data_IF_809621192276
#
_entry.id   IF_809621192276
#
_cell.length_a   1.000
_cell.length_b   1.000
_cell.length_c   1.000
_cell.angle_alpha   90.00
_cell.angle_beta   90.00
_cell.angle_gamma   90.00
#
_symmetry.space_group_name_H-M   'P 1'
#
loop_
_entity.id
_entity.type
_entity.pdbx_description
1 polymer ?
#
# COMPACT_ATOMS: atom_id res chain seq x y z
N UNK A 1 -10.32 -19.60 -11.54
CA UNK A 1 -9.16 -18.45 -11.32
C UNK A 1 -8.25 -19.53 -10.45
N UNK A 2 -6.93 -19.25 -11.16
CA UNK A 2 -5.64 -20.24 -10.49
C UNK A 2 -4.18 -18.78 -10.46
N UNK A 3 -4.51 -18.86 -8.82
CA UNK A 3 -3.85 -17.80 -8.37
C UNK A 3 -2.12 -18.38 -7.10
N UNK A 4 -1.20 -18.16 -7.88
CA UNK A 4 0.39 -18.25 -7.48
C UNK A 4 0.69 -17.12 -6.48
N UNK A 5 1.18 -16.86 -5.19
CA UNK A 5 1.81 -15.42 -4.53
C UNK A 5 3.31 -16.12 -3.58
N UNK A 6 4.35 -15.62 -4.13
CA UNK A 6 5.60 -16.04 -3.64
C UNK A 6 5.85 -14.77 -2.92
N UNK A 7 6.70 -14.94 -1.73
CA UNK A 7 7.37 -13.67 -1.53
C UNK A 7 7.98 -14.09 0.06
N UNK A 8 9.00 -12.89 0.31
CA UNK A 8 9.80 -12.64 1.41
C UNK A 8 9.52 -11.19 2.27
N UNK A 9 9.89 -10.98 3.58
CA UNK A 9 9.95 -9.85 4.07
C UNK A 9 10.96 -9.97 5.10
N UNK A 10 11.85 -8.84 5.19
CA UNK A 10 12.85 -8.45 6.16
C UNK A 10 13.11 -7.70 6.76
N UNK A 11 12.98 -7.71 7.99
CA UNK A 11 13.49 -6.19 9.01
C UNK A 11 14.37 -5.94 10.16
N UNK A 12 15.06 -4.79 10.15
CA UNK A 12 16.18 -4.65 11.38
C UNK A 12 16.11 -3.58 12.24
N UNK A 13 15.71 -3.73 13.68
CA UNK A 13 15.12 -2.69 14.23
C UNK A 13 16.50 -2.12 15.39
N UNK A 14 17.20 -1.52 14.93
CA UNK A 14 18.16 -0.73 16.15
C UNK A 14 17.31 0.36 17.12
N UNK A 15 17.47 0.05 18.57
CA UNK A 15 16.69 0.85 19.67
C UNK A 15 17.92 1.65 20.30
N UNK A 16 17.88 2.59 20.51
CA UNK A 16 19.32 3.39 21.29
C UNK A 16 18.40 4.95 22.33
N UNK A 17 18.38 4.41 23.63
CA UNK A 17 17.77 5.70 24.53
C UNK A 17 16.92 6.44 24.06
N UNK A 18 17.11 7.74 22.90
CA UNK A 18 16.26 8.41 21.97
C UNK A 18 16.12 7.89 21.02
N UNK A 19 16.67 7.23 20.33
CA UNK A 19 16.20 6.51 18.69
C UNK A 19 15.80 5.44 18.47
N UNK A 20 14.87 4.97 17.69
CA UNK A 20 14.45 3.98 17.44
C UNK A 20 14.42 3.95 15.95
N UNK A 21 15.24 2.94 15.08
CA UNK A 21 15.27 2.94 13.40
C UNK A 21 15.03 1.76 13.33
N UNK A 22 13.89 1.77 12.47
CA UNK A 22 13.64 0.52 11.82
C UNK A 22 14.25 0.10 10.44
N UNK A 23 14.68 -0.34 9.66
CA UNK A 23 15.02 -1.00 8.29
C UNK A 23 14.27 -2.25 7.92
N UNK A 24 13.50 -1.78 6.91
CA UNK A 24 13.00 -3.38 6.26
C UNK A 24 12.46 -3.40 4.90
N UNK A 25 12.02 -4.20 4.12
CA UNK A 25 11.12 -4.16 2.77
C UNK A 25 10.69 -5.41 2.91
N UNK A 26 10.30 -5.84 1.41
CA UNK A 26 9.41 -7.06 0.70
C UNK A 26 9.87 -7.17 -0.62
N UNK A 27 9.73 -8.63 -1.23
CA UNK A 27 9.69 -8.88 -2.80
C UNK A 27 8.91 -9.97 -2.59
N UNK A 28 7.39 -9.56 -3.70
CA UNK A 28 6.78 -10.74 -3.92
C UNK A 28 6.28 -10.54 -5.28
N UNK A 29 5.42 -11.71 -5.84
CA UNK A 29 5.64 -12.17 -7.17
C UNK A 29 4.04 -12.75 -7.14
N UNK A 30 3.19 -12.31 -7.90
CA UNK A 30 2.25 -12.81 -8.11
C UNK A 30 2.06 -13.16 -8.91
N UNK A 31 1.26 -14.05 -9.34
CA UNK A 31 1.08 -14.71 -11.23
C UNK A 31 -0.86 -15.34 -10.93
N UNK A 32 -1.46 -14.89 -12.01
CA UNK A 32 -2.76 -15.18 -11.63
C UNK A 32 -2.96 -15.56 -13.10
N UNK A 33 -3.91 -16.59 -13.40
CA UNK A 33 -4.66 -16.62 -14.29
C UNK A 33 -6.29 -16.99 -14.17
N UNK A 34 -6.71 -15.62 -14.94
CA UNK A 34 -8.09 -15.49 -14.65
C UNK A 34 -9.28 -15.55 -16.15
N UNK A 35 -9.78 -16.88 -16.23
CA UNK A 35 -10.42 -17.32 -16.96
C UNK A 35 -11.99 -17.65 -16.56
N UNK A 36 -12.80 -17.77 -17.71
CA UNK A 36 -14.47 -18.17 -18.05
C UNK A 36 -14.92 -18.81 -18.75
N UNK A 37 -15.44 -19.91 -18.31
CA UNK A 37 -15.45 -21.33 -18.64
C UNK A 37 -17.15 -21.54 -18.96
N UNK A 38 -17.81 -21.83 -20.19
CA UNK A 38 -18.85 -22.33 -20.40
C UNK A 38 -19.59 -23.28 -19.68
N UNK A 39 -20.22 -23.15 -18.82
CA UNK A 39 -21.05 -24.32 -17.86
C UNK A 39 -22.45 -24.48 -18.62
N UNK A 40 -22.89 -24.07 -19.08
CA UNK A 40 -24.18 -24.33 -19.63
C UNK A 40 -24.18 -23.23 -20.72
N UNK A 41 -24.92 -23.44 -22.08
CA UNK A 41 -25.58 -22.42 -22.91
C UNK A 41 -26.99 -23.06 -23.73
N UNK A 42 -27.70 -22.33 -23.24
CA UNK A 42 -29.04 -22.54 -24.42
C UNK A 42 -28.64 -23.15 -25.58
N UNK A 43 -27.58 -22.55 -26.62
CA UNK A 43 -28.08 -22.34 -28.20
C UNK A 43 -26.22 -22.94 -28.32
N UNK A 44 -25.50 -23.99 -28.37
CA UNK A 44 -24.19 -24.06 -28.84
C UNK A 44 -23.67 -24.33 -30.05
N UNK A 45 -23.49 -23.80 -30.89
CA UNK A 45 -23.56 -24.28 -32.40
C UNK A 45 -22.13 -24.26 -32.56
N UNK A 46 -20.87 -23.70 -31.94
CA UNK A 46 -19.48 -23.62 -32.06
C UNK A 46 -18.45 -23.61 -30.69
N UNK A 47 -19.65 -24.28 -29.38
CA UNK A 47 -18.42 -23.66 -28.41
C UNK A 47 -19.10 -25.47 -27.51
N UNK A 48 -18.46 -26.18 -26.97
CA UNK A 48 -18.09 -27.43 -25.87
C UNK A 48 -18.61 -26.84 -23.83
N UNK A 49 -18.70 -27.56 -23.51
CA UNK A 49 -18.93 -27.61 -22.25
C UNK A 49 -17.48 -27.22 -21.69
N UNK A 50 -16.85 -26.33 -20.98
CA UNK A 50 -15.47 -25.99 -20.39
C UNK A 50 -14.97 -25.22 -21.35
N UNK A 51 -15.41 -24.75 -22.22
CA UNK A 51 -14.68 -24.06 -23.11
C UNK A 51 -14.14 -22.42 -22.65
N UNK A 52 -13.20 -22.12 -22.84
CA UNK A 52 -12.94 -20.59 -22.17
C UNK A 52 -13.34 -19.80 -22.86
N UNK A 53 -14.13 -19.01 -22.67
CA UNK A 53 -14.92 -17.40 -23.14
C UNK A 53 -13.52 -16.15 -22.84
N UNK A 54 -13.04 -16.54 -22.46
CA UNK A 54 -11.56 -15.32 -21.89
C UNK A 54 -10.77 -15.93 -21.46
N UNK A 55 -9.56 -15.50 -21.37
CA UNK A 55 -8.08 -16.28 -20.87
C UNK A 55 -7.24 -15.11 -20.40
N UNK A 56 -7.23 -14.52 -19.18
CA UNK A 56 -5.67 -13.56 -18.88
C UNK A 56 -4.97 -13.92 -18.38
N UNK A 57 -3.63 -14.05 -18.79
CA UNK A 57 -2.62 -13.73 -17.50
C UNK A 57 -2.20 -12.85 -16.79
N UNK A 58 -2.16 -12.64 -15.71
CA UNK A 58 -1.29 -11.37 -15.27
C UNK A 58 0.04 -12.34 -14.52
N UNK A 59 1.00 -11.23 -14.00
CA UNK A 59 2.13 -11.34 -13.06
C UNK A 59 2.42 -9.57 -12.69
N UNK A 60 2.86 -9.86 -11.27
CA UNK A 60 3.04 -8.53 -10.41
C UNK A 60 4.02 -8.78 -9.93
N UNK A 61 4.91 -8.24 -10.07
CA UNK A 61 6.64 -8.35 -9.16
C UNK A 61 6.51 -6.93 -8.23
N UNK A 62 6.33 -6.86 -7.16
CA UNK A 62 6.24 -6.08 -5.99
C UNK A 62 7.60 -6.44 -5.07
N UNK A 63 8.28 -4.82 -5.19
CA UNK A 63 9.62 -4.76 -4.54
C UNK A 63 9.36 -3.28 -3.24
N UNK A 64 9.52 -3.58 -1.82
CA UNK A 64 9.62 -2.22 -1.61
C UNK A 64 10.45 -2.52 -0.24
N UNK A 65 11.14 -1.61 -0.03
CA UNK A 65 11.96 -0.73 1.33
C UNK A 65 12.17 -0.05 2.02
N UNK A 66 12.08 0.22 3.25
CA UNK A 66 11.25 1.42 3.96
C UNK A 66 12.76 1.74 4.86
N UNK A 67 12.64 2.89 5.35
CA UNK A 67 13.21 3.22 6.86
C UNK A 67 12.67 4.04 7.34
N UNK A 68 12.40 4.05 8.84
CA UNK A 68 11.39 4.42 9.84
C UNK A 68 12.41 4.63 10.73
N UNK A 69 12.68 6.10 11.28
CA UNK A 69 13.10 6.75 12.83
C UNK A 69 11.97 6.98 13.04
N UNK A 70 12.02 6.93 14.84
CA UNK A 70 11.79 7.72 15.61
C UNK A 70 12.40 8.18 16.84
N UNK A 71 12.27 9.76 16.65
CA UNK A 71 13.59 10.73 17.68
C UNK A 71 12.64 11.43 18.79
N UNK A 72 13.21 10.86 20.35
CA UNK A 72 13.04 11.71 21.09
C UNK A 72 13.72 13.22 21.53
N UNK A 73 13.30 14.04 21.02
CA UNK A 73 13.79 15.44 21.02
C UNK A 73 13.97 16.32 22.28
N UNK A 74 14.87 16.21 23.72
CA UNK A 74 14.38 16.24 24.87
C UNK A 74 13.03 15.20 25.59
N UNK A 75 12.51 16.37 26.43
CA UNK A 75 11.16 15.67 26.87
C UNK A 75 9.83 15.67 26.58
N UNK A 76 9.75 16.95 25.70
CA UNK A 76 8.47 17.04 24.82
C UNK A 76 8.56 16.77 23.77
N UNK A 77 9.49 16.53 22.97
CA UNK A 77 9.08 16.39 21.45
C UNK A 77 9.28 15.20 21.29
N UNK A 78 9.19 14.53 20.32
CA UNK A 78 9.20 13.31 19.38
C UNK A 78 8.89 13.93 18.07
N UNK A 79 9.85 13.57 17.05
CA UNK A 79 9.57 13.40 15.44
C UNK A 79 9.80 11.76 15.48
N UNK A 80 9.44 11.47 13.86
CA UNK A 80 9.04 10.37 13.56
C UNK A 80 9.19 10.90 11.97
N UNK A 81 9.85 9.61 11.22
CA UNK A 81 9.89 10.08 9.81
C UNK A 81 9.93 9.05 9.16
N UNK A 82 9.33 7.96 8.18
CA UNK A 82 9.45 7.29 7.08
C UNK A 82 9.25 7.18 5.87
N UNK A 83 10.61 6.75 5.15
CA UNK A 83 10.20 6.77 3.72
C UNK A 83 10.38 5.33 3.07
N UNK A 84 9.50 5.05 2.55
CA UNK A 84 9.05 3.74 1.55
C UNK A 84 9.39 4.42 0.17
N UNK A 85 10.20 3.66 -0.43
CA UNK A 85 10.74 3.30 -1.81
C UNK A 85 9.71 2.03 -2.30
N UNK A 86 8.78 1.77 -3.66
CA UNK A 86 8.25 0.79 -4.17
C UNK A 86 8.24 0.59 -5.16
N UNK A 87 8.88 -0.35 -6.22
CA UNK A 87 8.79 -0.61 -7.49
C UNK A 87 8.06 -2.05 -7.58
N UNK A 88 7.32 -1.79 -8.74
CA UNK A 88 6.18 -2.60 -8.76
C UNK A 88 6.32 -2.57 -10.69
N UNK A 89 6.46 -4.00 -11.35
CA UNK A 89 6.37 -4.51 -12.40
C UNK A 89 4.60 -5.10 -12.62
N UNK A 90 4.10 -4.86 -13.65
CA UNK A 90 2.78 -5.58 -13.85
C UNK A 90 2.69 -5.72 -15.18
N UNK A 91 2.76 -6.88 -15.42
CA UNK A 91 1.97 -7.37 -16.69
C UNK A 91 0.92 -8.29 -16.95
N UNK A 92 0.39 -8.46 -18.09
CA UNK A 92 -1.24 -8.67 -18.58
C UNK A 92 -1.16 -8.83 -19.63
N UNK A 93 -1.58 -10.33 -20.23
CA UNK A 93 -1.93 -10.40 -21.61
C UNK A 93 -3.36 -11.33 -21.72
N UNK A 94 -4.15 -10.80 -22.37
CA UNK A 94 -5.45 -11.56 -21.66
C UNK A 94 -6.74 -10.37 -23.21
N UNK A 95 -7.73 -11.33 -22.75
CA UNK A 95 -8.78 -10.59 -23.69
C UNK A 95 -9.63 -9.36 -22.97
N UNK A 96 -9.31 -9.27 -21.87
CA UNK A 96 -10.01 -8.56 -21.23
C UNK A 96 -9.01 -7.25 -20.59
N UNK A 97 -7.94 -7.13 -20.60
CA UNK A 97 -6.91 -6.59 -20.01
C UNK A 97 -6.13 -5.87 -21.13
N UNK A 98 -5.76 -6.81 -22.36
CA UNK A 98 -4.98 -7.00 -23.35
C UNK A 98 -3.49 -6.76 -22.91
N UNK A 99 -2.33 -6.66 -23.65
CA UNK A 99 -1.21 -6.41 -23.86
C UNK A 99 -0.52 -5.61 -22.56
N UNK A 100 -0.25 -5.96 -21.68
CA UNK A 100 0.18 -4.71 -20.46
C UNK A 100 1.65 -5.08 -20.01
N UNK A 101 2.69 -4.03 -20.15
CA UNK A 101 3.71 -3.99 -19.82
C UNK A 101 4.20 -2.85 -18.63
N UNK A 102 3.86 -2.65 -17.51
CA UNK A 102 3.63 -1.33 -16.81
C UNK A 102 4.67 -1.10 -15.46
N UNK A 103 5.82 -0.36 -15.33
CA UNK A 103 6.58 -0.17 -14.46
C UNK A 103 6.18 0.83 -13.74
N UNK A 104 6.04 0.75 -12.26
CA UNK A 104 6.24 1.91 -11.35
C UNK A 104 6.91 2.25 -10.34
N UNK A 105 7.70 3.23 -9.82
CA UNK A 105 8.07 3.54 -9.14
C UNK A 105 7.77 4.92 -8.02
N UNK A 106 7.48 4.52 -6.90
CA UNK A 106 7.09 5.41 -5.52
C UNK A 106 7.60 5.41 -4.36
N UNK A 107 7.36 6.90 -4.26
CA UNK A 107 8.36 7.39 -3.16
C UNK A 107 7.05 7.97 -2.23
N UNK A 108 6.86 6.83 -0.93
CA UNK A 108 5.94 7.40 0.26
C UNK A 108 6.45 8.14 1.24
N UNK A 109 6.77 9.24 1.23
CA UNK A 109 7.27 9.69 2.27
C UNK A 109 6.09 9.82 3.68
N UNK A 110 6.78 9.73 4.98
CA UNK A 110 5.73 10.38 6.39
C UNK A 110 6.37 11.17 7.49
N UNK A 111 5.93 11.64 7.73
CA UNK A 111 6.88 12.65 8.88
C UNK A 111 5.48 12.96 9.84
N UNK A 112 5.70 13.12 11.12
CA UNK A 112 5.44 13.40 12.37
C UNK A 112 5.54 14.21 12.95
N UNK A 113 4.95 14.87 14.26
CA UNK A 113 5.53 15.84 14.82
C UNK A 113 4.72 15.65 16.63
N UNK A 114 5.11 15.11 17.27
CA UNK A 114 4.05 15.04 19.11
C UNK A 114 5.00 16.05 19.90
N UNK A 115 4.24 16.77 20.22
CA UNK A 115 4.34 18.02 21.45
C UNK A 115 3.55 16.86 22.55
N UNK A 116 4.20 16.72 23.90
CA UNK A 116 4.16 16.49 25.26
C UNK A 116 3.45 18.19 25.82
N UNK A 117 2.25 17.91 26.11
CA UNK A 117 1.64 19.32 26.46
C UNK A 117 1.94 19.24 28.16
N UNK A 118 1.60 18.30 28.68
CA UNK A 118 1.77 17.41 29.94
C UNK A 118 2.08 15.93 29.81
N UNK A 119 2.10 15.38 31.33
CA UNK A 119 2.52 13.71 31.44
C UNK A 119 0.91 13.43 30.92
N UNK A 120 -0.22 14.23 30.85
CA UNK A 120 -1.39 13.36 29.90
C UNK A 120 -1.80 13.76 28.87
N UNK A 121 -1.30 15.15 28.00
CA UNK A 121 -1.54 15.50 27.25
C UNK A 121 -0.73 15.38 25.97
N UNK A 122 -1.42 14.83 24.98
CA UNK A 122 -0.11 15.27 23.62
C UNK A 122 -1.05 15.82 22.71
N UNK A 123 -0.42 16.69 21.63
CA UNK A 123 -0.81 17.14 20.39
C UNK A 123 0.30 16.37 19.04
N UNK A 124 -0.06 16.16 18.31
CA UNK A 124 0.78 15.95 17.23
C UNK A 124 -0.09 16.45 15.62
N UNK A 125 1.01 16.33 14.89
CA UNK A 125 0.76 16.82 13.58
C UNK A 125 1.50 15.66 12.71
N UNK A 126 1.11 15.42 11.68
CA UNK A 126 1.58 14.28 10.98
C UNK A 126 1.41 14.29 9.16
N UNK A 127 2.29 14.53 8.32
CA UNK A 127 2.22 14.18 6.77
C UNK A 127 2.16 13.08 6.13
N UNK A 128 1.68 12.50 5.39
CA UNK A 128 1.34 11.49 4.84
C UNK A 128 1.30 10.90 3.26
N UNK A 129 1.98 10.88 2.60
CA UNK A 129 2.02 10.77 0.74
C UNK A 129 1.87 9.36 0.62
N UNK A 130 1.27 8.81 0.09
CA UNK A 130 0.52 7.28 -0.69
C UNK A 130 0.49 7.33 -1.81
N UNK A 131 1.18 6.29 -2.62
CA UNK A 131 1.13 6.20 -4.03
C UNK A 131 0.51 4.78 -4.07
N UNK A 132 -0.56 4.54 -5.18
CA UNK A 132 -0.40 2.82 -5.81
C UNK A 132 -0.15 3.36 -7.25
N UNK A 133 -0.31 1.77 -7.70
CA UNK A 133 -0.45 1.04 -9.17
C UNK A 133 -1.76 1.52 -9.45
N UNK A 134 -2.17 1.39 -10.71
CA UNK A 134 -3.59 0.82 -11.64
C UNK A 134 -3.56 -0.62 -11.16
N UNK A 135 -5.32 -0.89 -10.72
CA UNK A 135 -5.49 -2.20 -10.27
C UNK A 135 -6.29 -2.93 -11.79
N UNK A 136 -6.43 -3.93 -11.94
CA UNK A 136 -6.81 -4.46 -12.87
C UNK A 136 -7.77 -3.64 -14.25
N UNK A 137 -9.05 -3.63 -13.04
CA UNK A 137 -10.25 -2.53 -13.56
C UNK A 137 -9.96 -1.37 -13.99
N UNK A 138 -8.88 -0.97 -14.02
CA UNK A 138 -8.52 0.59 -14.58
C UNK A 138 -7.82 0.29 -15.38
N UNK A 139 -7.04 -1.23 -15.61
CA UNK A 139 -6.97 -1.14 -17.33
C UNK A 139 -8.23 -1.81 -18.43
N UNK A 140 -9.04 -2.41 -17.72
CA UNK A 140 -9.98 -2.80 -18.46
C UNK A 140 -11.10 -2.19 -18.88
N UNK A 141 -11.08 -0.48 -18.29
CA UNK A 141 -11.59 0.56 -18.25
C UNK A 141 -10.68 1.39 -19.17
N UNK A 142 -9.90 1.19 -19.93
CA UNK A 142 -8.83 1.92 -20.49
C UNK A 142 -8.20 3.08 -19.95
N UNK A 143 -8.02 3.61 -18.90
CA UNK A 143 -7.75 4.57 -17.71
C UNK A 143 -6.69 4.22 -16.31
N UNK A 144 -5.18 3.10 -16.95
CA UNK A 144 -4.80 3.30 -15.99
C UNK A 144 -3.57 4.09 -15.66
N UNK A 145 -4.25 5.27 -14.34
CA UNK A 145 -3.45 5.86 -13.92
C UNK A 145 -3.22 5.70 -11.87
N UNK A 146 -1.91 6.05 -11.94
CA UNK A 146 -1.39 5.65 -10.48
C UNK A 146 -2.18 7.04 -9.75
N UNK A 147 -3.11 6.53 -8.73
CA UNK A 147 -3.22 7.08 -7.48
C UNK A 147 -2.25 7.77 -6.48
N UNK A 148 -2.87 9.22 -6.04
CA UNK A 148 -1.55 9.26 -5.56
C UNK A 148 -2.76 10.04 -4.36
N UNK A 149 -2.49 9.70 -2.73
CA UNK A 149 -3.02 10.74 -1.54
C UNK A 149 -1.90 11.33 -1.07
N UNK A 150 -2.86 12.76 -0.76
CA UNK A 150 -1.39 13.43 0.23
C UNK A 150 -2.48 13.63 1.52
N UNK A 151 -1.82 13.55 2.56
CA UNK A 151 -2.82 13.24 4.22
C UNK A 151 -2.44 14.38 4.68
N UNK A 152 -2.82 14.85 5.21
CA UNK A 152 -2.80 16.31 6.81
C UNK A 152 -3.37 15.82 7.84
N UNK A 153 -3.13 15.14 9.26
CA UNK A 153 -3.47 15.15 10.81
C UNK A 153 -2.82 16.07 11.75
N UNK A 154 -3.98 16.94 12.21
CA UNK A 154 -3.61 17.44 13.14
C UNK A 154 -4.53 16.78 14.67
N UNK A 155 -3.78 15.89 15.35
CA UNK A 155 -5.10 15.53 16.76
C UNK A 155 -4.30 15.80 17.95
N UNK A 156 -5.15 15.43 18.77
CA UNK A 156 -4.96 15.57 20.47
C UNK A 156 -5.53 14.63 21.38
N UNK A 157 -4.12 13.97 22.19
CA UNK A 157 -4.53 12.71 22.49
C UNK A 157 -4.75 13.26 24.63
N UNK A 158 -5.35 12.73 25.38
CA UNK A 158 -5.10 12.55 26.45
C UNK A 158 -5.22 11.40 27.43
N UNK A 159 -4.67 11.14 28.13
CA UNK A 159 -4.69 9.62 28.59
C UNK A 159 -4.61 9.78 30.43
N UNK A 160 -5.57 9.47 31.36
CA UNK A 160 -5.27 9.69 32.75
C UNK A 160 -5.92 7.96 33.07
N UNK A 161 -4.91 7.65 33.77
CA UNK A 161 -5.06 6.08 34.26
C UNK A 161 -5.46 5.23 33.33
N UNK A 162 -6.62 4.39 33.47
CA UNK A 162 -7.55 3.88 32.23
C UNK A 162 -8.10 4.58 30.79
N UNK A 163 -8.38 5.75 31.41
CA UNK A 163 -8.97 6.50 30.44
C UNK A 163 -8.09 7.25 29.76
N UNK A 164 -8.62 6.81 28.11
CA UNK A 164 -8.20 7.53 27.12
C UNK A 164 -8.67 8.24 26.24
N UNK A 165 -9.29 9.96 25.82
CA UNK A 165 -9.95 10.45 24.82
C UNK A 165 -8.52 11.24 23.75
N UNK A 166 -9.28 10.48 22.35
CA UNK A 166 -8.59 11.34 21.06
C UNK A 166 -9.35 12.19 20.46
N UNK A 167 -8.78 13.01 19.78
CA UNK A 167 -9.68 13.71 19.04
C UNK A 167 -8.52 14.54 17.35
N UNK A 168 -9.12 14.15 16.18
CA UNK A 168 -8.46 14.68 15.43
C UNK A 168 -8.81 15.10 13.93
N UNK A 169 -8.46 15.97 12.98
CA UNK A 169 -9.12 16.58 11.93
C UNK A 169 -8.42 16.36 10.72
N UNK A 170 -8.35 15.92 9.68
CA UNK A 170 -7.03 15.51 8.46
C UNK A 170 -8.14 16.11 7.80
N UNK A 171 -7.07 16.15 6.21
CA UNK A 171 -7.33 17.01 5.36
C UNK A 171 -6.45 15.82 4.03
N UNK A 172 -7.46 15.39 3.16
CA UNK A 172 -6.76 14.37 2.23
C UNK A 172 -7.13 14.68 1.18
N UNK A 173 -6.21 14.66 0.24
CA UNK A 173 -6.08 14.97 -1.31
C UNK A 173 -5.84 14.09 -1.82
N UNK A 174 -6.41 13.83 -2.92
CA UNK A 174 -6.33 12.52 -4.26
C UNK A 174 -6.13 13.32 -5.46
#
# INVERSE_FOLDING_TARGET
>A
LDNDFYGTTFSLNYTREKVNLIVGGAANKYEGAHFGEIIWARFASQSEIRDRYYDDLSTKNDFNNFVKVNHKLGEKWSLFGDLQFRYVRFTANGNETGLVNDHFRFWNPKAGLTYAVNDYQQLYFSYAKAQREPNRNDYENGNPRPEKLNDFELGWRWQKGINKLSANVYYMRY
#
